data_IF_955261121832
#
_entry.id   IF_955261121832
#
_cell.length_a   1.000
_cell.length_b   1.000
_cell.length_c   1.000
_cell.angle_alpha   90.00
_cell.angle_beta   90.00
_cell.angle_gamma   90.00
#
_symmetry.space_group_name_H-M   'P 1'
#
loop_
_entity.id
_entity.type
_entity.pdbx_description
1 polymer ?
#
# COMPACT_ATOMS: atom_id res chain seq x y z
N UNK A 1 -8.01 7.67 -15.89
CA UNK A 1 -7.46 7.49 -15.02
C UNK A 1 -7.16 8.44 -13.82
N UNK A 2 -7.33 8.06 -13.02
CA UNK A 2 -6.98 9.82 -12.07
C UNK A 2 -4.98 10.01 -11.89
N UNK A 3 -4.83 10.89 -12.87
CA UNK A 3 -3.89 11.52 -12.90
C UNK A 3 -3.47 13.00 -12.67
N UNK A 4 -2.25 13.53 -12.12
CA UNK A 4 -2.07 14.58 -11.69
C UNK A 4 -1.83 15.14 -13.28
N UNK A 5 -2.04 16.87 -13.14
CA UNK A 5 -2.27 17.19 -14.42
C UNK A 5 -1.23 18.12 -14.61
N UNK A 6 -0.33 18.72 -13.31
CA UNK A 6 1.06 19.36 -13.23
C UNK A 6 2.24 18.35 -13.29
N UNK A 7 1.94 16.72 -12.57
CA UNK A 7 3.27 16.24 -12.26
C UNK A 7 2.82 14.93 -12.68
N UNK A 8 2.36 14.58 -13.30
CA UNK A 8 1.84 13.09 -13.96
C UNK A 8 1.36 12.13 -13.03
N UNK A 9 1.48 12.19 -11.81
CA UNK A 9 1.72 11.14 -11.01
C UNK A 9 0.19 10.22 -11.29
N UNK A 10 -0.04 8.90 -11.31
CA UNK A 10 -0.83 8.09 -11.76
C UNK A 10 -0.93 6.54 -10.88
N UNK A 11 -2.12 6.04 -11.13
CA UNK A 11 -2.10 5.15 -10.36
C UNK A 11 -0.91 3.78 -10.11
N UNK A 12 -0.77 3.30 -9.02
CA UNK A 12 0.33 2.27 -9.43
C UNK A 12 0.07 1.27 -8.73
N UNK A 13 0.36 0.16 -9.19
CA UNK A 13 0.11 -1.11 -8.58
C UNK A 13 1.03 -1.61 -7.60
N UNK A 14 -0.04 -2.06 -6.65
CA UNK A 14 1.04 -3.14 -5.35
C UNK A 14 0.42 -3.77 -4.66
N UNK A 15 0.60 -4.57 -3.43
CA UNK A 15 -0.11 -5.85 -2.84
C UNK A 15 -0.36 -4.95 -1.28
N UNK A 16 -1.33 -5.60 -1.19
CA UNK A 16 -1.19 -5.74 0.43
C UNK A 16 -1.90 -6.63 0.55
N UNK A 17 -0.52 -6.23 1.95
CA UNK A 17 0.31 -8.06 3.18
C UNK A 17 -0.28 -7.86 3.91
N UNK A 18 -1.02 -8.90 4.48
CA UNK A 18 -1.62 -9.56 6.02
C UNK A 18 -0.52 -9.76 6.60
N UNK A 19 0.00 -9.73 7.73
CA UNK A 19 0.77 -10.67 8.54
C UNK A 19 -0.10 -11.03 9.56
N UNK A 20 0.97 -11.83 10.50
CA UNK A 20 -0.13 -12.26 11.66
C UNK A 20 1.17 -12.38 12.17
N UNK A 21 1.49 -12.81 13.76
CA UNK A 21 1.88 -13.05 14.91
C UNK A 21 3.01 -11.96 14.97
N UNK A 22 3.80 -11.95 16.16
CA UNK A 22 4.57 -10.76 16.81
C UNK A 22 5.94 -11.15 15.94
N UNK A 23 6.85 -9.91 15.93
CA UNK A 23 8.08 -9.55 15.35
C UNK A 23 8.67 -10.42 15.89
N UNK A 24 9.90 -10.89 15.27
CA UNK A 24 11.20 -11.57 16.40
C UNK A 24 12.09 -10.98 17.40
N UNK A 25 12.21 -9.30 16.45
CA UNK A 25 13.11 -8.36 17.36
C UNK A 25 11.86 -7.54 19.07
N UNK A 26 10.86 -8.02 18.60
CA UNK A 26 10.17 -7.82 19.74
C UNK A 26 9.55 -8.90 20.67
N UNK A 27 10.72 -10.28 20.86
CA UNK A 27 10.78 -11.41 21.55
C UNK A 27 9.23 -12.23 21.06
N UNK A 28 9.09 -12.07 19.85
CA UNK A 28 8.01 -13.27 19.57
C UNK A 28 8.75 -14.07 18.42
N UNK A 29 7.77 -15.37 18.11
CA UNK A 29 8.22 -16.22 17.15
C UNK A 29 8.81 -16.03 15.73
N UNK A 30 8.21 -14.63 15.15
CA UNK A 30 8.01 -13.87 13.91
C UNK A 30 6.23 -14.45 13.38
N UNK A 31 6.27 -13.20 12.53
CA UNK A 31 5.10 -12.91 11.82
C UNK A 31 5.29 -13.23 10.41
N UNK A 32 4.09 -14.20 10.25
CA UNK A 32 4.15 -15.61 8.99
C UNK A 32 3.13 -14.20 8.31
N UNK A 33 3.36 -14.28 6.42
CA UNK A 33 2.27 -13.63 5.85
C UNK A 33 1.18 -14.42 5.81
N UNK A 34 -0.17 -14.06 5.67
CA UNK A 34 -1.40 -14.77 5.63
C UNK A 34 -2.29 -14.53 4.40
N UNK A 35 -2.32 -13.52 4.09
CA UNK A 35 -2.99 -12.87 2.44
C UNK A 35 -1.86 -11.84 1.99
N UNK A 36 -1.86 -12.06 0.25
CA UNK A 36 -1.14 -11.04 -0.26
C UNK A 36 -2.11 -11.02 -1.54
N UNK A 37 -3.20 -9.45 -1.54
CA UNK A 37 -4.03 -9.15 -2.53
C UNK A 37 -3.28 -8.18 -3.27
N UNK A 38 -3.70 -7.63 -4.67
CA UNK A 38 -3.23 -6.96 -5.42
C UNK A 38 -4.42 -5.41 -5.16
N UNK A 39 -3.80 -4.43 -4.90
CA UNK A 39 -4.47 -3.06 -5.16
C UNK A 39 -3.88 -2.10 -5.87
N UNK A 40 -4.22 -0.93 -5.98
CA UNK A 40 -4.35 0.17 -6.83
C UNK A 40 -4.42 1.10 -5.65
N UNK A 41 -2.66 2.01 -5.87
CA UNK A 41 -2.38 3.22 -5.05
C UNK A 41 -2.76 4.30 -5.78
N UNK A 42 -3.89 5.37 -5.39
CA UNK A 42 -4.38 6.16 -6.19
C UNK A 42 -3.98 7.69 -5.64
N UNK A 43 -3.03 8.51 -6.90
CA UNK A 43 -3.04 10.03 -6.58
C UNK A 43 -4.06 10.56 -5.34
N UNK A 44 -3.25 11.25 -4.45
CA UNK A 44 -4.16 12.10 -3.62
C UNK A 44 -4.62 13.70 -4.37
N UNK A 45 -5.71 13.44 -5.48
CA UNK A 45 -5.86 14.93 -6.41
C UNK A 45 -6.24 15.98 -5.25
N UNK A 46 -6.55 16.93 -5.35
CA UNK A 46 -7.88 17.66 -4.81
C UNK A 46 -8.08 18.96 -5.62
N UNK A 47 -8.93 19.11 -5.87
CA UNK A 47 -9.42 20.39 -6.89
C UNK A 47 -9.12 21.72 -5.91
N UNK A 48 -8.27 22.23 -6.79
CA UNK A 48 -7.86 23.91 -6.58
C UNK A 48 -9.28 24.82 -6.75
N UNK A 49 -9.32 25.18 -5.72
CA UNK A 49 -10.65 26.52 -5.97
C UNK A 49 -10.10 27.62 -6.39
#
# INVERSE_FOLDING_TARGET
MQQCAICGKGPVIGSRVTHRGKLKKEGGVGRRTVRVNRRRFLPNLQRAT
#
